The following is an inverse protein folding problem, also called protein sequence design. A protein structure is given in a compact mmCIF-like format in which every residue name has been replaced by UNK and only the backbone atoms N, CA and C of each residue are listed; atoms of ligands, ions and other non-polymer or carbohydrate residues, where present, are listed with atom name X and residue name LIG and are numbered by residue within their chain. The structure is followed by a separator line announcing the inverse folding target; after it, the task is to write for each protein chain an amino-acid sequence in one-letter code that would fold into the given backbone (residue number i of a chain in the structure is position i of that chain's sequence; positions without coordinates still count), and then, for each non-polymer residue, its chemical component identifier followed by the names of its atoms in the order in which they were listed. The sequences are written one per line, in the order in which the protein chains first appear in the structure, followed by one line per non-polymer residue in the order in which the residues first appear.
data_IF_381905221250
#
_entry.id   IF_381905221250
#
_cell.length_a   1.000
_cell.length_b   1.000
_cell.length_c   1.000
_cell.angle_alpha   90.00
_cell.angle_beta   90.00
_cell.angle_gamma   90.00
#
_symmetry.space_group_name_H-M   'P 1'
#
loop_
_entity.id
_entity.type
_entity.pdbx_description
1 polymer ?
#
# COMPACT_ATOMS: atom_id res chain seq x y z
N UNK A 1 -14.20 34.60 -21.72
CA UNK A 1 -13.73 34.95 -20.15
C UNK A 1 -12.81 34.52 -20.08
N UNK A 2 -11.94 34.99 -19.88
CA UNK A 2 -10.61 34.43 -19.57
C UNK A 2 -10.58 33.66 -18.19
N UNK A 3 -10.00 32.14 -18.17
CA UNK A 3 -10.26 32.11 -17.17
C UNK A 3 -9.30 31.83 -15.89
N UNK A 4 -9.52 32.77 -15.37
CA UNK A 4 -8.32 32.79 -13.78
C UNK A 4 -8.14 31.21 -13.23
N UNK A 5 -6.38 31.33 -13.06
CA UNK A 5 -6.12 30.06 -12.89
C UNK A 5 -5.90 30.11 -11.32
N UNK A 6 -6.83 29.06 -10.59
CA UNK A 6 -6.44 29.13 -9.20
C UNK A 6 -5.09 27.86 -8.40
N UNK A 7 -4.31 28.79 -8.43
CA UNK A 7 -3.17 28.01 -8.49
C UNK A 7 -2.95 26.79 -6.87
N UNK A 8 -4.02 27.21 -5.97
CA UNK A 8 -4.29 26.44 -4.69
C UNK A 8 -5.14 25.05 -5.10
N UNK A 9 -6.13 25.32 -5.87
CA UNK A 9 -6.80 24.25 -6.50
C UNK A 9 -5.76 23.00 -7.36
N UNK A 10 -5.05 23.81 -8.66
CA UNK A 10 -3.84 23.32 -9.35
C UNK A 10 -3.03 22.49 -8.67
N UNK A 11 -2.73 23.33 -7.20
CA UNK A 11 -1.56 22.58 -6.01
C UNK A 11 -1.97 21.18 -5.71
N UNK A 12 -3.12 21.07 -5.30
CA UNK A 12 -3.89 20.27 -4.39
C UNK A 12 -4.35 19.31 -5.78
N UNK A 13 -5.34 19.46 -6.62
CA UNK A 13 -5.06 18.01 -8.04
C UNK A 13 -3.34 17.55 -7.93
N UNK A 14 -2.75 18.46 -8.26
CA UNK A 14 -1.32 17.86 -8.18
C UNK A 14 -1.08 16.52 -7.83
N UNK A 15 -1.01 17.13 -6.05
CA UNK A 15 -0.87 15.68 -4.82
C UNK A 15 -1.48 14.89 -5.18
N UNK A 16 -3.02 14.93 -6.04
CA UNK A 16 -3.78 13.50 -6.24
C UNK A 16 -2.93 12.67 -7.08
N UNK A 17 -2.74 13.32 -7.99
CA UNK A 17 -2.18 12.84 -9.51
C UNK A 17 -1.12 11.36 -9.06
N UNK A 18 -1.39 10.12 -9.02
CA UNK A 18 -0.62 9.44 -8.66
C UNK A 18 -0.12 8.13 -9.71
N UNK A 19 0.77 7.65 -9.87
CA UNK A 19 1.47 6.59 -11.26
C UNK A 19 1.39 5.55 -10.34
N UNK A 20 1.14 4.19 -11.50
CA UNK A 20 1.00 2.87 -10.80
C UNK A 20 1.73 2.10 -12.36
N UNK A 21 2.44 1.34 -11.79
CA UNK A 21 3.01 0.47 -12.86
C UNK A 21 2.28 -0.76 -12.91
N UNK A 22 1.45 -0.35 -14.59
CA UNK A 22 0.25 -1.98 -14.89
C UNK A 22 1.53 -2.40 -15.57
N UNK A 23 2.28 -3.73 -15.47
CA UNK A 23 3.21 -4.36 -16.19
C UNK A 23 2.59 -6.01 -16.27
N UNK A 24 2.27 -6.31 -17.32
CA UNK A 24 1.47 -7.98 -16.82
C UNK A 24 2.78 -8.86 -17.21
N UNK A 25 3.83 -8.79 -17.52
CA UNK A 25 5.16 -9.59 -17.94
C UNK A 25 5.66 -9.66 -16.28
N UNK A 26 5.74 -8.55 -15.52
CA UNK A 26 6.02 -9.21 -13.85
C UNK A 26 4.54 -9.60 -13.54
N UNK A 27 3.44 -9.14 -13.67
CA UNK A 27 1.86 -10.50 -13.09
C UNK A 27 2.22 -11.47 -13.43
N UNK A 28 2.45 -11.96 -14.57
CA UNK A 28 2.77 -13.30 -15.01
C UNK A 28 3.83 -14.22 -15.24
N UNK A 29 5.14 -13.30 -14.35
CA UNK A 29 6.21 -14.13 -14.54
C UNK A 29 6.48 -15.41 -12.97
N UNK A 30 6.44 -16.32 -13.69
CA UNK A 30 6.28 -17.48 -12.68
C UNK A 30 7.01 -17.43 -11.95
N UNK A 31 8.73 -16.81 -11.97
CA UNK A 31 9.47 -16.32 -10.83
C UNK A 31 8.06 -15.68 -9.23
N UNK A 32 7.82 -14.85 -9.54
CA UNK A 32 6.78 -14.19 -8.67
C UNK A 32 5.35 -14.85 -8.32
N UNK A 33 5.29 -16.26 -8.35
CA UNK A 33 4.08 -16.76 -8.15
C UNK A 33 4.31 -17.02 -6.70
N UNK A 34 3.09 -16.81 -5.86
CA UNK A 34 2.93 -17.02 -4.49
C UNK A 34 2.76 -18.41 -4.41
N UNK A 35 4.15 -19.23 -3.45
CA UNK A 35 3.57 -20.63 -3.31
C UNK A 35 2.45 -20.85 -2.02
N UNK A 36 2.09 -19.24 -1.52
CA UNK A 36 1.09 -20.14 -0.31
C UNK A 36 -0.66 -19.29 -0.79
N UNK A 37 -1.00 -20.03 -0.21
CA UNK A 37 -2.59 -19.15 0.09
C UNK A 37 -2.73 -17.93 0.86
N UNK A 38 -2.87 -16.88 -0.09
CA UNK A 38 -3.17 -15.20 1.05
C UNK A 38 -4.84 -15.08 1.23
N UNK A 39 -5.40 -15.76 2.09
CA UNK A 39 -7.22 -15.37 2.64
C UNK A 39 -6.77 -14.02 2.92
N UNK A 40 -7.94 -12.98 2.60
CA UNK A 40 -7.31 -11.87 2.54
C UNK A 40 -8.29 -11.25 3.06
N UNK A 41 -8.19 -10.33 4.49
CA UNK A 41 -9.19 -9.78 4.89
C UNK A 41 -8.78 -8.35 4.60
N UNK A 42 -10.12 -7.46 5.60
CA UNK A 42 -10.30 -5.75 4.60
C UNK A 42 -10.66 -5.25 6.42
N UNK A 43 -10.29 -4.43 6.41
CA UNK A 43 -10.87 -3.20 7.23
C UNK A 43 -10.86 -1.48 6.77
N UNK A 44 -11.47 -0.90 6.72
CA UNK A 44 -11.09 0.71 6.53
C UNK A 44 -9.78 1.21 7.82
N UNK A 45 -8.75 1.84 7.07
CA UNK A 45 -7.96 2.17 8.05
C UNK A 45 -7.82 3.35 8.89
N UNK A 46 -8.68 3.77 10.23
CA UNK A 46 -8.77 4.56 10.99
C UNK A 46 -8.78 4.24 12.82
N UNK A 47 -8.80 4.76 13.61
CA UNK A 47 -8.47 4.41 14.81
C UNK A 47 -9.76 3.78 15.05
N UNK A 48 -10.39 4.12 14.67
CA UNK A 48 -12.15 3.21 15.25
C UNK A 48 -12.12 1.99 14.75
N UNK A 49 -11.16 1.24 13.79
CA UNK A 49 -11.21 -0.27 13.39
C UNK A 49 -10.28 -0.95 13.86
N UNK A 50 -9.34 -0.09 14.95
CA UNK A 50 -8.34 -0.76 15.72
C UNK A 50 -8.73 -2.44 16.32
N UNK A 51 -9.57 -2.49 16.93
CA UNK A 51 -10.41 -3.52 17.39
C UNK A 51 -10.24 -4.83 16.61
N UNK A 52 -10.95 -4.39 15.19
CA UNK A 52 -11.23 -5.41 13.81
C UNK A 52 -10.26 -5.61 13.42
N UNK A 53 -8.75 -5.72 13.74
CA UNK A 53 -7.20 -5.85 13.81
C UNK A 53 -6.77 -6.96 14.50
N UNK A 54 -6.57 -8.26 14.14
CA UNK A 54 -6.11 -9.52 14.80
C UNK A 54 -4.74 -9.00 15.89
N UNK A 55 -4.60 -9.53 17.02
CA UNK A 55 -3.08 -8.65 18.42
C UNK A 55 -3.02 -9.74 18.25
N UNK A 56 -2.91 -11.03 17.55
CA UNK A 56 -2.19 -12.43 17.72
C UNK A 56 -1.70 -12.92 16.51
N UNK A 57 -2.38 -12.57 15.07
CA UNK A 57 -1.87 -12.79 14.11
C UNK A 57 -0.69 -11.96 13.42
N UNK A 58 0.25 -12.68 12.39
CA UNK A 58 1.00 -11.86 11.46
C UNK A 58 1.16 -11.96 10.43
N UNK A 59 1.95 -11.36 9.59
CA UNK A 59 1.66 -11.86 8.25
C UNK A 59 2.12 -10.55 7.10
N UNK A 60 1.55 -10.80 5.75
CA UNK A 60 1.47 -9.63 4.91
C UNK A 60 -0.22 -8.85 4.94
N UNK A 61 0.25 -7.70 4.38
CA UNK A 61 -0.47 -6.63 4.45
C UNK A 61 -0.38 -5.60 3.59
N UNK A 62 -1.38 -5.36 2.93
CA UNK A 62 -1.47 -3.68 2.11
C UNK A 62 -2.07 -2.66 2.30
N UNK A 63 -1.95 -1.41 1.77
CA UNK A 63 -3.14 -0.04 2.07
C UNK A 63 -3.20 -0.48 0.10
N UNK A 64 -4.50 0.05 0.65
CA UNK A 64 -5.57 -0.27 -1.23
C UNK A 64 -6.39 0.69 -0.48
N UNK A 65 -6.52 1.84 -1.65
CA UNK A 65 -7.08 2.87 -2.05
C UNK A 65 -8.73 2.49 -2.77
N UNK A 66 -9.53 2.50 -1.86
CA UNK A 66 -11.16 2.54 -2.32
C UNK A 66 -12.10 3.84 -2.53
N UNK A 67 -12.25 3.85 -4.02
CA UNK A 67 -13.56 5.14 -3.72
C UNK A 67 -14.83 4.84 -3.50
N UNK A 68 -15.20 5.27 -2.58
CA UNK A 68 -16.45 5.17 -1.83
C UNK A 68 -17.55 5.59 -3.11
N UNK A 69 -18.12 5.00 -4.20
CA UNK A 69 -18.71 5.39 -5.17
C UNK A 69 -19.22 4.01 -5.71
N UNK A 70 -20.44 3.62 -4.98
CA UNK A 70 -22.02 2.74 -5.07
C UNK A 70 -22.42 2.20 -6.59
N UNK A 71 -22.35 3.44 -7.45
CA UNK A 71 -22.96 3.37 -8.73
C UNK A 71 -22.00 2.05 -9.77
N UNK A 72 -20.83 2.37 -9.51
CA UNK A 72 -19.33 1.99 -10.25
C UNK A 72 -19.44 0.25 -10.18
N UNK A 73 -18.54 -0.15 -10.88
CA UNK A 73 -18.32 -1.50 -10.72
C UNK A 73 -17.22 -1.37 -9.60
N UNK A 74 -16.48 -2.22 -8.67
CA UNK A 74 -15.28 -2.31 -7.74
C UNK A 74 -14.08 -1.74 -8.46
N UNK A 75 -14.03 -0.92 -7.81
CA UNK A 75 -12.39 -0.07 -8.61
C UNK A 75 -11.66 0.17 -6.83
N UNK A 76 -9.94 -0.39 -7.27
CA UNK A 76 -9.32 -0.56 -5.96
C UNK A 76 -7.92 -0.11 -6.48
N UNK A 77 -6.92 0.09 -5.73
CA UNK A 77 -5.67 1.21 -6.48
C UNK A 77 -4.58 0.64 -4.95
N UNK A 78 -3.72 -0.42 -5.30
CA UNK A 78 -2.89 -1.03 -4.59
C UNK A 78 -1.48 0.16 -4.19
N UNK A 79 -1.51 0.53 -3.40
CA UNK A 79 -0.46 1.86 -2.74
C UNK A 79 0.97 1.89 -2.06
N UNK A 80 0.53 0.23 -1.18
CA UNK A 80 1.96 -0.38 -0.63
C UNK A 80 1.25 -1.78 -0.19
N UNK A 81 2.56 -2.68 -0.08
CA UNK A 81 2.60 -3.50 0.36
C UNK A 81 3.79 -3.73 1.52
N UNK A 82 3.22 -4.75 2.47
CA UNK A 82 4.28 -4.91 3.74
C UNK A 82 4.14 -6.16 4.81
N UNK A 83 4.97 -6.17 5.48
CA UNK A 83 4.88 -7.74 6.28
C UNK A 83 5.08 -6.84 7.99
N UNK A 84 5.03 -7.83 8.37
CA UNK A 84 4.85 -7.56 9.99
C UNK A 84 5.35 -9.45 10.74
N UNK A 85 6.11 -9.94 11.51
CA UNK A 85 6.50 -11.11 12.20
C UNK A 85 5.97 -10.55 13.26
N UNK A 86 5.36 -9.72 14.21
CA UNK A 86 4.99 -8.82 15.01
C UNK A 86 3.14 -8.92 14.84
N UNK A 87 2.28 -8.93 16.20
CA UNK A 87 1.22 -8.49 15.24
C UNK A 87 0.41 -7.96 13.97
N UNK A 88 -0.55 -7.92 13.13
CA UNK A 88 -1.09 -6.71 12.56
C UNK A 88 -1.20 -5.78 13.43
N UNK A 89 -2.17 -5.89 14.14
CA UNK A 89 -2.78 -4.60 15.46
C UNK A 89 -1.45 -3.50 15.73
N UNK A 90 -0.54 -4.20 16.20
CA UNK A 90 0.79 -2.85 16.78
C UNK A 90 1.20 -2.72 15.01
N UNK A 91 1.35 -3.14 14.36
CA UNK A 91 1.78 -2.62 13.10
C UNK A 91 0.97 -1.49 12.17
N UNK A 92 -0.52 -2.10 12.32
CA UNK A 92 -1.56 -0.98 11.99
C UNK A 92 -1.29 0.76 13.21
N UNK A 93 -1.33 0.34 14.42
CA UNK A 93 -0.65 1.69 15.32
C UNK A 93 0.21 2.01 15.05
N UNK A 94 1.22 1.73 14.51
CA UNK A 94 2.49 2.20 14.23
C UNK A 94 1.99 3.36 13.06
N UNK A 95 1.34 2.66 12.16
CA UNK A 95 0.67 3.68 10.77
C UNK A 95 0.18 4.54 10.93
N UNK A 96 -1.05 4.61 12.15
CA UNK A 96 -1.89 5.47 12.53
C UNK A 96 -1.22 6.71 13.22
N UNK A 97 0.07 6.21 13.99
CA UNK A 97 0.96 6.95 15.08
C UNK A 97 1.76 8.05 13.29
N UNK A 98 1.93 7.34 12.57
CA UNK A 98 2.84 7.71 11.12
C UNK A 98 1.52 9.24 10.86
N UNK A 99 0.62 8.39 10.74
CA UNK A 99 -0.45 9.22 10.13
C UNK A 99 -0.73 10.49 11.19
N UNK A 100 0.18 10.36 12.26
CA UNK A 100 -0.50 11.68 13.05
C UNK A 100 0.65 12.49 13.37
N UNK A 101 1.96 12.11 12.38
CA UNK A 101 3.24 12.76 11.99
C UNK A 101 3.72 12.65 13.46
N UNK A 102 3.90 11.20 14.13
CA UNK A 102 4.65 11.18 15.02
C UNK A 102 5.88 10.23 14.71
N UNK A 103 7.08 10.11 15.40
CA UNK A 103 8.36 9.44 15.01
C UNK A 103 8.92 9.92 13.62
N UNK A 104 8.63 11.34 12.80
CA UNK A 104 9.47 10.98 11.70
C UNK A 104 8.79 10.03 10.82
N UNK A 105 7.84 9.94 10.24
CA UNK A 105 7.18 9.14 9.06
C UNK A 105 7.79 9.05 8.23
N UNK A 106 7.61 7.92 7.13
CA UNK A 106 8.57 8.02 6.38
C UNK A 106 7.62 8.47 4.95
N UNK A 107 8.25 9.62 4.51
CA UNK A 107 7.18 10.78 3.60
C UNK A 107 6.16 10.43 2.77
N UNK A 108 6.70 9.27 1.90
CA UNK A 108 5.78 8.49 1.08
C UNK A 108 4.57 7.83 1.47
N UNK A 109 4.84 7.21 2.98
CA UNK A 109 3.72 6.60 3.43
C UNK A 109 2.67 7.82 4.24
N UNK A 110 3.84 8.87 4.75
CA UNK A 110 2.79 9.87 5.33
C UNK A 110 1.56 10.72 4.57
N UNK A 111 2.41 11.11 3.05
CA UNK A 111 1.33 11.33 2.01
C UNK A 111 0.39 10.31 1.80
N UNK A 112 0.81 9.04 1.54
CA UNK A 112 -0.49 8.46 1.45
C UNK A 112 -1.38 8.16 2.41
N UNK A 113 -1.26 7.83 3.76
CA UNK A 113 -2.16 8.05 5.01
C UNK A 113 -2.69 9.44 4.98
N UNK A 114 -2.42 10.62 4.85
CA UNK A 114 -3.28 11.48 4.67
C UNK A 114 -3.91 11.89 3.94
N UNK A 115 -3.51 12.16 2.54
CA UNK A 115 -4.33 12.32 1.32
C UNK A 115 -5.57 11.51 1.01
N UNK A 116 -5.08 9.91 0.88
CA UNK A 116 -6.36 9.46 0.98
C UNK A 116 -7.04 8.44 2.18
N UNK A 117 -7.25 9.09 3.83
CA UNK A 117 -7.15 8.92 4.93
C UNK A 117 -8.72 8.66 4.86
N UNK A 118 -10.05 9.22 4.50
CA UNK A 118 -11.11 8.42 4.25
C UNK A 118 -11.45 7.45 3.17
N UNK A 119 -10.55 6.98 2.15
CA UNK A 119 -10.79 5.95 1.65
C UNK A 119 -9.78 4.86 1.39
N UNK A 120 -9.00 4.75 2.36
CA UNK A 120 -8.18 3.78 2.64
C UNK A 120 -8.18 2.36 3.60
N UNK A 121 -7.82 1.50 2.84
CA UNK A 121 -8.32 0.22 3.62
C UNK A 121 -6.84 -0.49 3.81
N UNK A 122 -6.89 -1.13 4.51
CA UNK A 122 -5.69 -1.62 5.50
C UNK A 122 -6.34 -3.39 5.16
N UNK A 123 -5.28 -4.30 4.51
CA UNK A 123 -5.68 -5.97 3.62
C UNK A 123 -4.71 -5.90 4.50
N UNK A 124 -5.46 -7.41 4.74
CA UNK A 124 -4.26 -8.53 5.45
C UNK A 124 -4.39 -9.83 5.28
N UNK A 125 -3.46 -10.88 5.22
CA UNK A 125 -3.48 -12.21 4.96
C UNK A 125 -2.37 -12.77 5.76
N UNK A 126 -2.90 -13.48 6.82
CA UNK A 126 -2.34 -14.14 7.81
C UNK A 126 -1.02 -15.33 7.71
N UNK A 127 -0.08 -15.55 8.05
CA UNK A 127 1.04 -16.46 8.05
C UNK A 127 1.88 -16.72 8.93
N UNK A 128 2.15 -17.65 9.55
CA UNK A 128 2.64 -18.59 10.42
C UNK A 128 4.08 -18.39 10.45
N UNK A 129 4.44 -18.50 9.28
CA UNK A 129 6.06 -19.04 9.23
C UNK A 129 6.42 -17.90 8.26
N UNK A 130 7.89 -16.95 9.31
CA UNK A 130 8.42 -15.73 8.83
C UNK A 130 9.05 -15.76 7.27
N UNK A 131 9.85 -16.99 7.25
CA UNK A 131 10.09 -17.00 6.10
C UNK A 131 9.29 -17.16 4.84
N UNK A 132 8.05 -17.47 5.16
CA UNK A 132 6.87 -17.77 4.23
C UNK A 132 6.50 -16.38 3.88
N UNK A 133 6.53 -15.01 5.26
CA UNK A 133 5.99 -14.24 5.01
C UNK A 133 6.85 -13.30 4.18
N UNK A 134 8.47 -13.39 4.66
CA UNK A 134 9.29 -12.86 3.66
C UNK A 134 9.41 -13.05 2.06
N UNK A 135 9.24 -14.23 1.94
CA UNK A 135 8.48 -14.58 0.73
C UNK A 135 7.36 -14.10 0.39
N UNK A 136 6.68 -13.96 0.31
CA UNK A 136 5.37 -13.54 -0.17
C UNK A 136 5.61 -11.78 -0.53
N UNK A 137 6.14 -11.43 0.46
CA UNK A 137 6.42 -9.40 0.01
C UNK A 137 7.41 -9.74 -0.68
N UNK A 138 8.46 -10.12 -0.54
CA UNK A 138 9.12 -10.45 -2.10
C UNK A 138 8.58 -10.50 -3.06
N UNK A 139 8.18 -11.42 -3.29
CA UNK A 139 6.73 -11.83 -4.81
C UNK A 139 5.92 -10.62 -5.04
N UNK A 140 5.19 -10.57 -4.17
CA UNK A 140 3.82 -9.13 -4.16
C UNK A 140 4.65 -8.06 -4.88
N UNK A 141 6.18 -7.51 -4.43
CA UNK A 141 7.04 -6.13 -4.47
C UNK A 141 7.23 -6.18 -5.79
N UNK A 142 7.52 -7.71 -6.04
CA UNK A 142 8.06 -7.43 -7.79
C UNK A 142 7.15 -7.69 -8.56
N UNK A 143 6.11 -8.25 -8.37
CA UNK A 143 4.90 -8.56 -9.35
C UNK A 143 4.33 -6.88 -9.19
N UNK A 144 3.96 -6.04 -8.52
CA UNK A 144 3.07 -4.97 -8.71
C UNK A 144 4.13 -3.47 -8.37
N UNK A 145 5.33 -3.53 -7.91
CA UNK A 145 5.98 -2.86 -7.81
C UNK A 145 5.50 -1.16 -7.36
N UNK A 146 4.93 -1.46 -6.15
CA UNK A 146 3.87 -0.22 -5.52
C UNK A 146 4.74 1.42 -5.24
N UNK A 147 4.52 2.49 -5.55
CA UNK A 147 4.95 3.73 -5.59
C UNK A 147 5.42 4.08 -4.21
N UNK A 148 4.54 3.82 -3.44
CA UNK A 148 5.11 3.96 -1.70
C UNK A 148 6.09 2.97 -1.36
N UNK A 149 6.17 1.81 -1.59
CA UNK A 149 7.35 1.03 -1.53
C UNK A 149 8.85 1.88 -2.25
N UNK A 150 9.48 2.22 -1.17
CA UNK A 150 11.08 2.46 -1.53
C UNK A 150 11.93 0.88 -2.16
N UNK A 151 11.69 -0.01 -1.09
CA UNK A 151 12.48 -0.96 -1.24
C UNK A 151 11.98 -2.18 -1.80
N UNK A 152 12.02 -2.29 -3.33
CA UNK A 152 11.89 -2.95 -4.19
C UNK A 152 12.81 -4.09 -4.70
N UNK A 153 12.88 -5.59 -4.04
CA UNK A 153 13.88 -6.26 -4.49
C UNK A 153 14.53 -6.35 -5.80
N UNK A 154 13.11 -6.38 -6.97
CA UNK A 154 13.54 -6.18 -8.52
C UNK A 154 14.22 -5.39 -8.65
N UNK A 155 14.19 -3.80 -8.43
CA UNK A 155 14.64 -2.67 -8.85
C UNK A 155 16.44 -2.70 -8.60
N UNK A 156 16.72 -3.71 -7.06
CA UNK A 156 17.98 -3.36 -6.64
C UNK A 156 18.61 -3.94 -7.86
N UNK A 157 18.07 -5.21 -8.97
CA UNK A 157 18.86 -5.65 -10.18
C UNK A 157 18.44 -5.16 -11.23
N UNK A 158 17.27 -5.06 -11.99
CA UNK A 158 16.93 -3.91 -12.56
C UNK A 158 16.81 -1.91 -12.66
N UNK A 159 18.35 -1.75 -13.32
CA UNK A 159 18.54 -0.12 -13.11
C UNK A 159 17.25 0.36 -13.33
N UNK A 160 16.03 0.18 -14.72
CA UNK A 160 14.84 0.72 -15.39
C UNK A 160 14.09 0.42 -14.24
N UNK A 161 14.00 0.34 -13.09
CA UNK A 161 12.92 -0.13 -12.20
C UNK A 161 13.53 0.92 -11.18
N UNK A 162 14.80 1.41 -10.85
CA UNK A 162 15.34 2.51 -9.91
C UNK A 162 14.67 3.90 -10.55
N UNK A 163 13.91 3.98 -9.79
CA UNK A 163 13.37 5.48 -9.69
C UNK A 163 12.02 5.90 -10.46
N UNK A 164 11.54 4.84 -10.93
CA UNK A 164 10.44 4.95 -12.00
C UNK A 164 9.38 5.47 -12.05
N UNK A 165 9.27 5.81 -10.45
CA UNK A 165 8.12 7.40 -10.18
C UNK A 165 8.46 8.67 -9.61
N UNK A 166 10.28 8.56 -10.05
CA UNK A 166 10.82 9.78 -9.74
C UNK A 166 10.44 10.62 -11.00
#
# INVERSE_FOLDING_TARGET
MAFDIDFGERGLIKEHIWKFLLFPEHWNNPANGIPHNLTWNEVPFNNAQINNVPADKKGIYCFVVKPDFNKLFETRYLFYIGQTTRSFRVRYKEYLDDQEGKGKPRPKVFTMLKLWKDCLHFYYADLVDDNHIEECEVKLLNTFVPKVNTDIPIAKIKPELKNIYE
#
